data_IF_404828765509
#
_entry.id   IF_404828765509
#
_cell.length_a   1.000
_cell.length_b   1.000
_cell.length_c   1.000
_cell.angle_alpha   90.00
_cell.angle_beta   90.00
_cell.angle_gamma   90.00
#
_symmetry.space_group_name_H-M   'P 1'
#
loop_
_entity.id
_entity.type
_entity.pdbx_description
1 polymer ?
#
# COMPACT_ATOMS: atom_id res chain seq x y z
N UNK A 1 28.22 -28.29 -48.46
CA UNK A 1 28.10 -28.96 -47.13
C UNK A 1 28.62 -27.48 -46.26
N UNK A 2 27.48 -26.80 -45.64
CA UNK A 2 27.87 -25.34 -44.84
C UNK A 2 26.69 -25.62 -44.02
N UNK A 3 27.10 -26.12 -42.83
CA UNK A 3 26.25 -25.77 -41.64
C UNK A 3 26.08 -24.61 -41.14
N UNK A 4 25.44 -23.83 -41.05
CA UNK A 4 25.20 -22.61 -40.36
C UNK A 4 24.19 -22.90 -39.14
N UNK A 5 24.66 -23.67 -38.22
CA UNK A 5 23.76 -23.70 -36.89
C UNK A 5 23.70 -22.78 -36.42
N UNK A 6 22.69 -21.77 -36.70
CA UNK A 6 22.15 -20.66 -35.34
C UNK A 6 22.16 -21.08 -34.18
N UNK A 7 23.23 -20.76 -33.40
CA UNK A 7 23.14 -20.65 -32.17
C UNK A 7 21.98 -20.04 -30.98
N UNK A 8 21.32 -20.89 -30.63
CA UNK A 8 20.36 -20.17 -30.05
C UNK A 8 20.68 -19.03 -28.75
N UNK A 9 20.27 -18.19 -28.65
CA UNK A 9 20.50 -17.45 -27.75
C UNK A 9 19.53 -17.95 -26.20
N UNK A 10 20.08 -18.01 -25.31
CA UNK A 10 18.78 -18.22 -24.19
C UNK A 10 17.60 -17.31 -24.19
N UNK A 11 16.59 -17.57 -24.39
CA UNK A 11 15.70 -16.76 -24.16
C UNK A 11 15.77 -16.44 -21.92
N UNK A 12 15.28 -15.12 -21.93
CA UNK A 12 15.26 -14.29 -20.78
C UNK A 12 14.47 -15.27 -20.01
N UNK A 13 14.60 -16.45 -19.82
CA UNK A 13 13.27 -16.89 -18.64
C UNK A 13 13.15 -16.09 -17.56
N UNK A 14 11.62 -15.71 -17.61
CA UNK A 14 10.98 -14.97 -16.76
C UNK A 14 11.13 -14.87 -15.20
N UNK A 15 11.82 -13.46 -15.20
CA UNK A 15 11.78 -13.18 -14.11
C UNK A 15 10.78 -13.71 -12.66
N UNK A 16 10.91 -15.03 -12.40
CA UNK A 16 10.02 -15.39 -11.56
C UNK A 16 10.54 -15.08 -10.14
N UNK A 17 9.46 -13.91 -9.75
CA UNK A 17 9.71 -13.21 -8.68
C UNK A 17 9.53 -14.14 -7.39
N UNK A 18 11.06 -14.29 -6.93
CA UNK A 18 11.00 -14.97 -5.89
C UNK A 18 10.60 -14.19 -4.08
N UNK A 19 9.73 -14.63 -4.29
CA UNK A 19 9.11 -14.02 -3.51
C UNK A 19 9.94 -14.44 -1.98
N UNK A 20 9.83 -13.14 -1.55
CA UNK A 20 10.69 -12.92 0.17
C UNK A 20 10.33 -13.97 1.03
N UNK A 21 11.07 -14.60 1.53
CA UNK A 21 11.17 -14.90 2.90
C UNK A 21 11.20 -14.27 4.11
N UNK A 22 10.36 -13.41 4.82
CA UNK A 22 10.42 -12.78 5.79
C UNK A 22 10.24 -13.26 7.24
N UNK A 23 11.12 -13.42 7.93
CA UNK A 23 10.59 -13.59 9.84
C UNK A 23 9.50 -12.73 10.37
N UNK A 24 9.09 -13.19 10.93
CA UNK A 24 7.24 -12.82 11.76
C UNK A 24 6.43 -12.63 11.27
N UNK A 25 5.97 -14.10 10.96
CA UNK A 25 5.06 -14.38 10.47
C UNK A 25 3.41 -13.37 10.86
N UNK A 26 3.23 -13.47 12.29
CA UNK A 26 2.49 -12.27 13.08
C UNK A 26 2.65 -10.76 12.43
N UNK A 27 3.87 -10.23 11.61
CA UNK A 27 4.04 -8.97 11.67
C UNK A 27 3.74 -8.98 10.28
N UNK A 28 3.76 -9.56 9.45
CA UNK A 28 3.39 -10.25 7.84
C UNK A 28 1.73 -9.79 7.78
N UNK A 29 1.12 -10.85 8.69
CA UNK A 29 -0.20 -10.92 8.81
C UNK A 29 -0.93 -9.49 9.33
N UNK A 30 0.03 -8.91 10.28
CA UNK A 30 -1.03 -7.55 10.62
C UNK A 30 -0.14 -6.31 9.23
N UNK A 31 0.75 -6.59 9.04
CA UNK A 31 0.93 -5.41 7.64
C UNK A 31 -0.27 -5.90 6.44
N UNK A 32 -0.45 -6.88 6.42
CA UNK A 32 -1.47 -6.95 5.15
C UNK A 32 -2.75 -6.66 5.90
N UNK A 33 -3.03 -7.28 6.55
CA UNK A 33 -4.75 -6.25 7.39
C UNK A 33 -4.76 -4.98 7.08
N UNK A 34 -4.02 -4.34 7.66
CA UNK A 34 -3.58 -2.86 8.30
C UNK A 34 -4.12 -2.05 6.74
N UNK A 35 -3.33 -2.54 5.38
CA UNK A 35 -3.26 -2.31 4.03
C UNK A 35 -4.28 -2.33 3.59
N UNK A 36 -4.89 -3.75 3.50
CA UNK A 36 -6.53 -4.26 3.16
C UNK A 36 -7.72 -3.06 3.69
N UNK A 37 -7.18 -2.71 4.94
CA UNK A 37 -8.42 -1.75 5.54
C UNK A 37 -7.86 -0.26 4.79
N UNK A 38 -6.70 -0.03 4.71
CA UNK A 38 -6.00 1.14 4.47
C UNK A 38 -6.59 1.30 3.04
N UNK A 39 -6.65 0.08 1.97
CA UNK A 39 -7.53 0.23 0.80
C UNK A 39 -8.55 0.07 0.81
N UNK A 40 -9.46 -0.47 1.77
CA UNK A 40 -11.07 0.05 1.38
C UNK A 40 -11.09 1.23 2.10
N UNK A 41 -10.43 2.16 2.94
CA UNK A 41 -10.82 3.00 3.88
C UNK A 41 -10.62 4.31 2.41
N UNK A 42 -9.96 4.06 1.48
CA UNK A 42 -9.92 4.58 0.41
C UNK A 42 -10.86 4.71 -0.86
N UNK A 43 -11.61 3.57 -0.97
CA UNK A 43 -12.87 3.22 -1.46
C UNK A 43 -14.12 4.04 -0.87
N UNK A 44 -13.67 4.04 0.73
CA UNK A 44 -14.97 4.51 1.63
C UNK A 44 -15.36 6.26 1.37
N UNK A 45 -13.89 6.77 1.43
CA UNK A 45 -13.37 8.03 1.01
C UNK A 45 -13.78 8.38 -0.21
N UNK A 46 -13.71 7.63 -1.40
CA UNK A 46 -14.10 8.23 -2.49
C UNK A 46 -15.98 8.12 -2.66
N UNK A 47 -16.26 7.26 -2.28
CA UNK A 47 -17.84 7.02 -2.12
C UNK A 47 -17.90 8.38 -1.36
N UNK A 48 -17.87 8.26 -0.42
CA UNK A 48 -17.90 10.13 0.66
C UNK A 48 -17.95 11.54 0.04
N UNK A 49 -16.94 11.56 -1.19
CA UNK A 49 -16.21 12.25 -1.92
C UNK A 49 -17.07 11.94 -3.13
N UNK A 50 -17.45 11.39 -3.87
CA UNK A 50 -18.27 11.41 -4.83
C UNK A 50 -19.76 11.84 -4.64
N UNK A 51 -19.96 11.51 -3.01
CA UNK A 51 -21.89 11.92 -2.57
C UNK A 51 -21.50 13.36 -2.42
N UNK A 52 -20.73 14.10 -1.83
CA UNK A 52 -20.58 15.60 -1.60
C UNK A 52 -20.87 16.33 -3.10
N UNK A 53 -19.76 15.81 -4.02
CA UNK A 53 -19.98 16.09 -5.55
C UNK A 53 -21.09 16.11 -6.16
N UNK A 54 -22.32 15.17 -5.80
CA UNK A 54 -23.09 15.01 -6.52
C UNK A 54 -24.31 15.86 -5.41
N UNK A 55 -23.86 16.61 -4.74
CA UNK A 55 -24.37 17.48 -3.88
C UNK A 55 -25.00 17.20 -2.25
N UNK A 56 -25.04 16.33 -1.92
CA UNK A 56 -24.75 15.83 -0.59
C UNK A 56 -23.88 16.78 0.65
N UNK A 57 -24.68 17.64 0.64
CA UNK A 57 -23.46 18.98 1.70
C UNK A 57 -23.22 17.67 3.06
N UNK A 58 -24.46 17.05 3.61
CA UNK A 58 -24.50 16.41 4.62
C UNK A 58 -23.05 15.20 4.93
N UNK A 59 -22.23 14.87 3.60
CA UNK A 59 -21.24 13.69 3.34
C UNK A 59 -20.02 14.58 3.73
N UNK A 60 -20.26 15.84 4.21
CA UNK A 60 -18.73 16.93 4.73
C UNK A 60 -18.32 16.08 6.17
N UNK A 61 -19.05 16.18 6.78
CA UNK A 61 -19.14 15.51 7.89
C UNK A 61 -18.12 13.86 7.98
N UNK A 62 -18.88 13.35 7.36
CA UNK A 62 -18.34 11.81 6.98
C UNK A 62 -17.17 11.67 6.81
N UNK A 63 -17.07 12.55 5.90
CA UNK A 63 -15.73 12.73 4.64
C UNK A 63 -14.32 13.10 5.63
N UNK A 64 -14.85 14.01 6.49
CA UNK A 64 -13.65 14.19 7.14
C UNK A 64 -13.26 13.55 8.33
N UNK A 65 -14.31 12.67 8.90
CA UNK A 65 -14.44 11.58 10.20
C UNK A 65 -13.52 10.22 9.22
N UNK A 66 -13.54 10.04 7.95
CA UNK A 66 -12.94 9.07 7.36
C UNK A 66 -11.80 9.45 7.12
N UNK A 67 -11.42 10.31 7.08
CA UNK A 67 -10.05 11.29 6.55
C UNK A 67 -9.19 10.88 7.77
N UNK A 68 -9.56 10.73 9.09
CA UNK A 68 -9.36 10.96 10.76
C UNK A 68 -8.76 9.75 10.94
N UNK A 69 -9.70 8.52 10.25
CA UNK A 69 -9.66 6.93 10.25
C UNK A 69 -8.88 6.87 9.41
N UNK A 70 -8.34 6.86 8.49
CA UNK A 70 -7.45 6.57 6.95
C UNK A 70 -6.20 7.00 7.81
N UNK A 71 -5.83 8.39 8.49
CA UNK A 71 -4.77 8.39 8.83
C UNK A 71 -4.00 7.95 9.41
N UNK A 72 -5.04 7.55 10.82
CA UNK A 72 -4.66 6.34 12.04
C UNK A 72 -4.23 5.26 11.48
N UNK A 73 -5.34 4.76 10.21
CA UNK A 73 -4.75 3.46 9.27
C UNK A 73 -3.43 3.46 8.86
N UNK A 74 -2.86 4.67 7.84
CA UNK A 74 -1.49 5.04 7.36
C UNK A 74 -0.66 4.61 8.50
N UNK A 75 -0.48 5.52 9.94
CA UNK A 75 0.29 5.48 10.87
C UNK A 75 0.08 4.28 11.50
N UNK A 76 -0.33 3.17 11.71
CA UNK A 76 -0.63 1.69 12.09
C UNK A 76 -0.30 0.92 10.71
N UNK A 77 -0.11 1.06 9.24
CA UNK A 77 1.04 0.55 8.68
C UNK A 77 2.43 0.99 8.59
N UNK A 78 2.93 2.16 8.69
CA UNK A 78 4.23 2.86 9.48
C UNK A 78 4.65 1.74 10.67
N UNK A 79 3.89 1.80 11.82
CA UNK A 79 4.23 0.90 13.00
C UNK A 79 4.56 -0.42 12.44
N UNK A 80 3.44 -1.24 11.34
CA UNK A 80 3.68 -1.92 10.80
C UNK A 80 5.19 -2.80 10.28
N UNK A 81 5.52 -1.77 9.77
CA UNK A 81 6.60 -1.73 8.69
C UNK A 81 7.63 -1.17 9.32
N UNK A 82 8.14 -0.26 10.42
CA UNK A 82 8.51 -0.36 11.37
C UNK A 82 9.35 -1.78 12.36
N UNK A 83 8.47 -2.33 12.61
CA UNK A 83 8.56 -3.72 13.27
C UNK A 83 9.16 -4.62 12.51
N UNK A 84 8.67 -4.57 10.90
CA UNK A 84 9.18 -5.71 10.20
C UNK A 84 10.50 -5.68 9.78
N UNK A 85 10.54 -4.01 9.42
CA UNK A 85 12.15 -3.76 9.31
C UNK A 85 12.91 -4.20 10.23
N UNK A 86 12.78 -3.44 11.69
CA UNK A 86 13.43 -4.18 12.76
C UNK A 86 13.97 -5.66 12.68
N UNK A 87 12.76 -6.47 12.52
CA UNK A 87 13.39 -7.84 12.51
C UNK A 87 13.80 -8.31 10.93
N UNK A 88 13.91 -7.70 10.15
CA UNK A 88 14.36 -7.91 8.82
C UNK A 88 15.03 -6.35 8.15
N UNK A 89 16.05 -6.47 8.06
CA UNK A 89 17.00 -4.88 8.47
C UNK A 89 17.07 -4.76 6.65
N UNK A 90 16.64 -5.97 5.65
CA UNK A 90 16.87 -5.74 4.25
C UNK A 90 15.79 -5.20 3.72
N UNK A 91 14.65 -5.52 4.63
CA UNK A 91 13.83 -5.79 3.98
C UNK A 91 12.83 -4.20 4.10
N UNK A 92 13.77 -3.36 3.36
CA UNK A 92 13.37 -1.45 3.41
C UNK A 92 12.41 -0.89 2.59
N UNK A 93 11.74 -1.75 1.78
CA UNK A 93 10.45 -1.26 0.90
C UNK A 93 9.20 -0.92 2.18
N UNK A 94 8.70 -1.45 2.59
CA UNK A 94 7.31 -1.36 3.18
C UNK A 94 7.53 -0.14 4.33
N UNK A 95 8.31 0.17 4.76
CA UNK A 95 8.77 1.25 5.61
C UNK A 95 8.64 2.66 4.61
N UNK A 96 9.82 2.57 3.58
CA UNK A 96 9.45 3.83 2.75
C UNK A 96 8.17 3.76 1.90
N UNK A 97 7.21 2.72 1.49
CA UNK A 97 5.84 3.17 1.21
C UNK A 97 5.53 3.56 2.07
N UNK A 98 4.79 3.49 3.57
CA UNK A 98 4.10 3.34 3.95
C UNK A 98 4.30 5.16 4.87
N UNK A 99 5.96 5.25 4.80
CA UNK A 99 6.06 6.54 5.06
C UNK A 99 5.50 7.43 4.05
N UNK A 100 6.10 7.03 2.83
CA UNK A 100 5.39 8.43 1.52
C UNK A 100 3.72 8.49 1.55
N UNK A 101 3.45 6.96 1.89
CA UNK A 101 1.86 7.24 2.20
C UNK A 101 1.29 8.34 3.10
N UNK A 102 1.87 8.30 4.48
CA UNK A 102 1.72 9.31 5.46
C UNK A 102 1.99 10.79 5.26
N UNK A 103 3.11 10.88 4.18
CA UNK A 103 3.20 12.02 3.49
C UNK A 103 1.88 12.67 2.48
N UNK A 104 1.78 11.96 1.90
CA UNK A 104 0.77 12.45 1.16
C UNK A 104 -0.62 12.24 1.35
N UNK A 105 -0.93 11.38 2.25
CA UNK A 105 -2.09 11.67 2.78
C UNK A 105 -2.18 13.22 4.12
N UNK A 106 -1.39 13.29 4.56
CA UNK A 106 -1.48 14.53 5.39
C UNK A 106 -1.43 15.69 4.30
N UNK A 107 -0.61 15.62 3.29
CA UNK A 107 -0.92 16.83 2.10
C UNK A 107 -2.53 16.73 1.41
N UNK A 108 -2.72 15.73 1.19
CA UNK A 108 -4.35 15.33 0.80
C UNK A 108 -5.02 16.23 1.60
N UNK A 109 -4.84 16.34 3.42
CA UNK A 109 -5.71 16.57 4.06
C UNK A 109 -5.52 18.30 3.73
N UNK A 110 -4.31 18.66 3.66
CA UNK A 110 -4.07 19.92 3.33
C UNK A 110 -5.08 20.58 2.58
N UNK A 111 -4.62 19.88 1.34
CA UNK A 111 -5.33 20.20 0.22
C UNK A 111 -7.45 20.56 0.20
N UNK A 112 -7.16 19.49 0.91
CA UNK A 112 -8.86 19.50 1.46
C UNK A 112 -9.51 20.69 2.11
N UNK A 113 -8.80 21.35 2.73
CA UNK A 113 -8.62 22.23 3.78
C UNK A 113 -8.47 23.80 2.83
N UNK A 114 -7.67 23.61 2.42
CA UNK A 114 -7.35 24.72 1.21
C UNK A 114 -8.50 24.50 -0.19
N UNK A 115 -9.49 24.00 0.28
CA UNK A 115 -10.74 23.68 -0.77
C UNK A 115 -10.27 23.34 -2.46
N UNK A 116 -8.57 22.68 -2.76
CA UNK A 116 -8.00 23.13 -3.88
C UNK A 116 -8.25 21.37 -4.39
N UNK A 117 -9.90 21.60 -5.29
CA UNK A 117 -10.92 20.48 -4.90
C UNK A 117 -9.59 19.39 -6.33
N UNK A 118 -9.10 19.74 -7.31
CA UNK A 118 -8.55 19.22 -8.52
C UNK A 118 -7.05 18.21 -7.86
N UNK A 119 -6.67 19.11 -7.15
CA UNK A 119 -5.57 18.56 -6.53
C UNK A 119 -5.54 17.48 -5.40
N UNK A 120 -6.41 18.04 -4.71
CA UNK A 120 -7.45 16.92 -3.81
C UNK A 120 -7.86 15.75 -4.41
N UNK A 121 -8.67 15.60 -4.80
CA UNK A 121 -9.10 14.49 -5.86
C UNK A 121 -8.48 13.84 -6.71
N UNK A 122 -7.35 14.31 -7.90
CA UNK A 122 -6.40 13.73 -7.96
C UNK A 122 -5.28 12.72 -7.39
N UNK A 123 -5.03 13.70 -5.95
CA UNK A 123 -3.93 12.74 -4.66
C UNK A 123 -4.37 11.70 -4.61
N UNK A 124 -6.28 12.05 -4.00
CA UNK A 124 -6.81 10.67 -3.61
C UNK A 124 -6.51 9.97 -4.06
N UNK A 125 -6.67 9.68 -5.48
CA UNK A 125 -7.19 8.68 -6.08
C UNK A 125 -5.62 7.92 -6.46
N UNK A 126 -4.65 8.59 -7.01
CA UNK A 126 -2.83 8.32 -6.30
C UNK A 126 -2.83 7.47 -4.89
N UNK A 127 -3.46 8.04 -3.86
CA UNK A 127 -3.42 7.54 -2.32
C UNK A 127 -4.43 6.17 -2.97
N UNK A 128 -5.37 5.80 -3.24
CA UNK A 128 -5.76 4.93 -3.67
C UNK A 128 -5.35 4.01 -4.62
N UNK A 129 -4.20 4.28 -5.41
CA UNK A 129 -3.53 3.57 -6.51
C UNK A 129 -2.46 2.90 -5.53
N UNK A 130 -1.80 3.99 -4.70
CA UNK A 130 -0.61 3.62 -4.21
C UNK A 130 -0.87 2.55 -2.42
N UNK A 131 -2.42 2.76 -2.18
CA UNK A 131 -2.98 1.33 -1.06
C UNK A 131 -3.00 0.37 -2.02
N UNK A 132 -3.67 0.14 -2.84
CA UNK A 132 -3.68 -1.02 -3.85
C UNK A 132 -2.49 -1.27 -4.35
N UNK A 133 -1.26 -0.81 -4.43
CA UNK A 133 -0.04 -1.55 -4.91
C UNK A 133 0.71 -1.68 -3.45
N UNK A 134 0.57 -1.44 -2.10
CA UNK A 134 1.63 -1.64 -1.04
C UNK A 134 0.41 -3.25 -0.57
N UNK A 135 -0.67 -3.48 -0.47
CA UNK A 135 -1.41 -4.86 -0.87
C UNK A 135 -1.00 -5.63 -1.32
N UNK A 136 -1.12 -5.46 -2.66
CA UNK A 136 -0.13 -6.34 -3.96
C UNK A 136 0.64 -6.67 -3.46
N UNK A 137 1.55 -5.77 -3.11
CA UNK A 137 3.01 -6.30 -2.97
C UNK A 137 3.16 -7.21 -1.61
N UNK A 138 2.36 -6.48 -0.68
CA UNK A 138 2.42 -7.10 1.07
C UNK A 138 2.69 -9.07 0.72
N UNK A 139 1.00 -9.01 -0.24
CA UNK A 139 0.88 -10.11 -0.34
C UNK A 139 1.66 -10.89 -1.08
N UNK A 140 2.85 -10.76 -1.85
CA UNK A 140 3.99 -11.15 -2.39
C UNK A 140 5.28 -11.59 -0.91
N UNK A 141 4.92 -10.89 -0.02
CA UNK A 141 5.78 -11.79 1.05
C UNK A 141 5.45 -13.19 1.36
N UNK A 142 6.61 -14.13 1.50
CA UNK A 142 6.38 -15.34 2.12
C UNK A 142 7.14 -15.24 3.96
N UNK A 143 5.61 -15.46 4.64
CA UNK A 143 6.63 -15.26 5.93
C UNK A 143 7.07 -16.71 5.86
N UNK A 144 8.44 -16.96 6.98
CA UNK A 144 8.91 -17.96 7.45
C UNK A 144 7.89 -18.48 8.66
N UNK A 145 7.26 -19.95 8.37
CA UNK A 145 6.43 -20.47 10.07
C UNK A 145 7.72 -20.77 10.81
N UNK A 146 7.17 -20.17 12.24
CA UNK A 146 8.15 -20.57 12.88
C UNK A 146 7.93 -22.07 13.28
N UNK A 147 9.33 -23.03 12.98
CA UNK A 147 9.05 -24.65 13.02
C UNK A 147 9.40 -24.62 14.82
N UNK A 148 8.39 -24.91 15.51
CA UNK A 148 7.95 -25.40 16.98
C UNK A 148 8.58 -26.59 16.90
N UNK A 149 10.25 -26.67 17.49
CA UNK A 149 10.65 -27.81 17.92
C UNK A 149 9.57 -28.70 18.54
N UNK A 150 9.41 -29.88 18.55
CA UNK A 150 9.18 -30.65 18.88
C UNK A 150 9.76 -31.42 20.65
#
# INVERSE_FOLDING_TARGET
MHDTSSKGAPSQAGAVTTAQAVDGPGLVTLLRVVAAIGCLETLVQGLLAGMLLNGDVDSIDPHGVNAYIFELVVLLQVVAAVLLWRRNRWLTWPLKATIGLLLFTFTQTFLGLESSLAAHVTLGVALCAMETALVLRAFTLRANSATTPA
#
